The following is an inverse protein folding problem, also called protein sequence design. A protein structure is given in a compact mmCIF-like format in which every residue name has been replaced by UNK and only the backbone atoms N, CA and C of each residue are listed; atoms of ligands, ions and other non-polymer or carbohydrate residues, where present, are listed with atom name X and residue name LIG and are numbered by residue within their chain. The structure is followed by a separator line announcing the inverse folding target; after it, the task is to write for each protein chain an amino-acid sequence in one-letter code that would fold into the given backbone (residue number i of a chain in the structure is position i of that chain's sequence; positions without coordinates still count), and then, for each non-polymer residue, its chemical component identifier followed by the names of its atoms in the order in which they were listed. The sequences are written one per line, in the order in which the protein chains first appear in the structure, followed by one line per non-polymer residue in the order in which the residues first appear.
data_IF_001045575646
#
_entry.id   IF_001045575646
#
_cell.length_a   1.000
_cell.length_b   1.000
_cell.length_c   1.000
_cell.angle_alpha   90.00
_cell.angle_beta   90.00
_cell.angle_gamma   90.00
#
_symmetry.space_group_name_H-M   'P 1'
#
loop_
_entity.id
_entity.type
_entity.pdbx_description
1 polymer ?
#
# COMPACT_ATOMS: atom_id res chain seq x y z
N UNK A 1 -6.06 5.96 -1.49
CA UNK A 1 -5.60 4.87 -1.94
C UNK A 1 -4.84 4.37 -3.38
N UNK A 2 -4.32 3.87 -3.39
CA UNK A 2 -3.21 3.59 -4.20
C UNK A 2 -4.63 3.25 -5.52
N UNK A 3 -4.37 3.39 -6.67
CA UNK A 3 -4.70 2.89 -8.01
C UNK A 3 -4.74 1.73 -8.03
N UNK A 4 -5.62 0.43 -8.66
CA UNK A 4 -5.24 -0.45 -9.21
C UNK A 4 -4.47 0.11 -10.73
N UNK A 5 -3.35 -0.72 -11.12
CA UNK A 5 -3.08 -0.58 -11.96
C UNK A 5 -3.06 -1.21 -13.15
N UNK A 6 -3.19 -1.10 -14.79
CA UNK A 6 -3.48 -1.92 -15.98
C UNK A 6 -2.96 -2.78 -15.87
N UNK A 7 -2.63 -3.91 -15.58
CA UNK A 7 -2.25 -4.93 -15.73
C UNK A 7 -3.09 -6.31 -14.95
N UNK A 8 -2.50 -7.79 -14.96
CA UNK A 8 -3.13 -8.57 -14.73
C UNK A 8 -3.40 -8.78 -13.24
N UNK A 9 -4.56 -8.95 -12.55
CA UNK A 9 -4.54 -8.95 -11.12
C UNK A 9 -5.10 -10.36 -10.43
N UNK A 10 -4.50 -10.76 -9.37
CA UNK A 10 -5.00 -11.92 -8.41
C UNK A 10 -5.85 -11.52 -7.61
N UNK A 11 -6.46 -12.42 -7.00
CA UNK A 11 -7.15 -12.47 -6.06
C UNK A 11 -6.43 -12.71 -4.85
N UNK A 12 -6.71 -12.14 -3.65
CA UNK A 12 -5.65 -12.22 -2.22
C UNK A 12 -5.62 -13.43 -1.73
N UNK A 13 -4.90 -14.24 -1.54
CA UNK A 13 -4.87 -15.62 -0.94
C UNK A 13 -5.67 -16.32 0.30
N UNK A 14 -6.51 -15.57 0.83
CA UNK A 14 -7.71 -15.56 1.56
C UNK A 14 -9.44 -15.42 0.91
N UNK A 15 -10.12 -16.06 1.36
CA UNK A 15 -11.58 -15.52 1.31
C UNK A 15 -12.10 -14.56 1.52
N UNK A 16 -12.11 -13.29 1.23
CA UNK A 16 -12.42 -12.19 1.31
C UNK A 16 -14.03 -11.98 2.23
N UNK A 17 -14.42 -12.90 1.76
CA UNK A 17 -16.43 -13.36 2.18
C UNK A 17 -16.30 -13.81 3.67
N UNK A 18 -15.50 -14.74 4.04
CA UNK A 18 -15.61 -15.30 5.60
C UNK A 18 -14.65 -14.45 6.42
N UNK A 19 -13.86 -12.91 5.68
CA UNK A 19 -13.00 -11.71 6.55
C UNK A 19 -14.88 -11.17 6.71
N UNK A 20 -15.36 -11.14 5.90
CA UNK A 20 -16.22 -10.25 5.72
C UNK A 20 -17.53 -10.47 7.09
N UNK A 21 -17.82 -12.09 6.70
CA UNK A 21 -18.40 -12.54 7.67
C UNK A 21 -18.20 -11.95 9.09
N UNK A 22 -16.94 -12.65 9.23
CA UNK A 22 -16.45 -12.62 10.84
C UNK A 22 -16.36 -11.23 11.30
N UNK A 23 -15.45 -9.98 10.63
CA UNK A 23 -16.03 -8.17 11.20
C UNK A 23 -17.02 -8.15 11.09
N UNK A 24 -18.28 -8.45 10.52
CA UNK A 24 -19.92 -8.18 10.81
C UNK A 24 -20.33 -8.83 12.01
N UNK A 25 -19.91 -9.90 12.10
CA UNK A 25 -20.30 -10.78 13.52
C UNK A 25 -19.38 -9.76 14.71
N UNK A 26 -18.27 -9.53 14.65
CA UNK A 26 -17.32 -9.18 15.39
C UNK A 26 -17.88 -7.47 16.02
N UNK A 27 -18.21 -6.30 14.66
CA UNK A 27 -18.20 -5.23 15.12
C UNK A 27 -19.51 -4.69 14.47
N UNK A 28 -21.02 -4.66 15.31
CA UNK A 28 -21.49 -4.41 14.44
C UNK A 28 -21.78 -2.94 13.92
N UNK A 29 -20.66 -1.63 14.22
CA UNK A 29 -20.98 -0.91 13.82
C UNK A 29 -20.03 -0.94 12.02
N UNK A 30 -18.99 -1.49 12.23
CA UNK A 30 -18.15 -2.11 11.08
C UNK A 30 -19.15 -2.55 10.20
N UNK A 31 -20.23 -4.15 11.01
CA UNK A 31 -21.48 -4.34 9.53
C UNK A 31 -22.11 -3.16 8.82
N UNK A 32 -22.04 -2.45 9.77
CA UNK A 32 -23.43 -0.96 9.45
C UNK A 32 -22.50 -0.55 7.94
N UNK A 33 -21.34 -0.47 8.03
CA UNK A 33 -20.49 0.22 7.04
C UNK A 33 -19.95 -1.17 5.50
N UNK A 34 -20.22 -1.67 5.64
CA UNK A 34 -20.06 -3.30 5.07
C UNK A 34 -21.39 -2.94 4.75
N UNK A 35 -22.18 -3.07 4.74
CA UNK A 35 -24.01 -2.80 3.95
C UNK A 35 -23.44 -1.87 3.21
N UNK A 36 -23.34 -0.38 3.48
CA UNK A 36 -23.48 0.64 3.01
C UNK A 36 -22.16 0.54 1.61
N UNK A 37 -21.46 -0.13 1.87
CA UNK A 37 -20.29 0.00 1.01
C UNK A 37 -20.09 -1.22 -0.21
N UNK A 38 -20.92 -2.25 0.23
CA UNK A 38 -20.73 -3.17 -0.51
C UNK A 38 -19.70 -4.45 -0.47
N UNK A 39 -19.76 -5.05 -1.47
CA UNK A 39 -18.39 -6.42 -0.85
C UNK A 39 -17.07 -5.46 -0.93
N UNK A 40 -16.06 -6.49 -0.79
CA UNK A 40 -14.47 -6.62 -0.63
C UNK A 40 -13.86 -6.60 -2.32
N UNK A 41 -13.39 -5.40 -2.92
CA UNK A 41 -13.16 -5.48 -4.46
C UNK A 41 -11.52 -5.56 -4.17
N UNK A 42 -10.85 -5.70 -3.66
CA UNK A 42 -9.66 -5.75 -2.96
C UNK A 42 -9.21 -6.92 -4.31
N UNK A 43 -8.16 -6.27 -5.56
CA UNK A 43 -7.43 -7.00 -6.15
C UNK A 43 -6.10 -6.51 -5.96
N UNK A 44 -4.92 -7.80 -6.28
CA UNK A 44 -3.67 -7.50 -5.62
C UNK A 44 -3.25 -7.31 -7.39
N UNK A 45 -2.20 -6.77 -7.86
CA UNK A 45 -1.58 -6.96 -8.72
C UNK A 45 -0.70 -8.06 -8.67
N UNK A 46 -0.56 -8.85 -10.21
CA UNK A 46 0.48 -9.95 -10.38
C UNK A 46 1.43 -9.74 -9.75
N UNK A 47 1.91 -10.95 -9.74
CA UNK A 47 3.66 -10.68 -8.59
C UNK A 47 4.43 -9.92 -9.24
N UNK A 48 5.12 -9.42 -8.98
CA UNK A 48 6.27 -8.25 -8.66
C UNK A 48 7.29 -8.91 -6.93
N UNK A 49 8.66 -8.91 -8.01
CA UNK A 49 9.62 -8.93 -6.52
C UNK A 49 9.49 -7.74 -5.87
N UNK A 50 9.65 -7.97 -4.52
CA UNK A 50 9.41 -6.89 -3.88
C UNK A 50 10.53 -5.66 -3.81
N UNK A 51 11.79 -6.37 -4.51
CA UNK A 51 12.62 -4.85 -5.28
C UNK A 51 11.65 -3.81 -6.02
N UNK A 52 10.95 -4.67 -7.15
CA UNK A 52 9.98 -3.72 -8.41
C UNK A 52 9.10 -3.12 -7.25
N UNK A 53 7.99 -3.64 -6.48
CA UNK A 53 7.11 -3.13 -5.74
C UNK A 53 7.81 -1.87 -5.23
N UNK A 54 8.63 -1.86 -4.46
CA UNK A 54 9.75 -0.66 -3.57
C UNK A 54 10.04 0.07 -4.95
N UNK A 55 10.79 0.22 -5.78
CA UNK A 55 11.05 0.77 -6.47
C UNK A 55 10.28 1.49 -6.57
N UNK A 56 9.07 0.99 -7.08
CA UNK A 56 7.74 1.98 -7.45
C UNK A 56 7.09 2.92 -6.77
N UNK A 57 7.27 2.03 -5.43
CA UNK A 57 6.69 2.90 -4.05
C UNK A 57 7.71 4.27 -4.08
N UNK A 58 8.79 4.37 -4.13
CA UNK A 58 9.82 5.03 -4.50
C UNK A 58 9.40 6.78 -5.49
N UNK A 59 9.43 5.89 -6.75
CA UNK A 59 8.71 6.80 -7.70
C UNK A 59 7.97 7.47 -7.34
N UNK A 60 6.46 6.61 -6.53
CA UNK A 60 5.51 7.28 -6.31
C UNK A 60 4.99 8.37 -5.36
N UNK A 61 6.20 8.23 -4.70
CA UNK A 61 6.20 8.88 -3.43
C UNK A 61 5.90 10.68 -3.41
N UNK A 62 4.96 11.54 -2.90
CA UNK A 62 4.48 13.06 -2.86
C UNK A 62 4.32 13.31 -4.71
N UNK A 63 3.71 12.76 -5.30
CA UNK A 63 3.79 13.14 -6.78
C UNK A 63 2.49 12.65 -6.69
N UNK A 64 1.26 13.50 -8.09
CA UNK A 64 -0.06 13.01 -8.31
C UNK A 64 0.50 11.52 -8.99
N UNK A 65 -0.55 10.79 -9.06
CA UNK A 65 -0.47 9.61 -9.86
C UNK A 65 -0.16 9.52 -11.79
N UNK A 66 -0.98 10.84 -12.37
CA UNK A 66 -0.16 10.71 -13.72
C UNK A 66 1.66 11.49 -13.65
N UNK A 67 1.87 12.13 -13.12
CA UNK A 67 2.94 12.47 -13.02
C UNK A 67 4.27 11.21 -12.61
N UNK A 68 3.67 10.82 -11.66
CA UNK A 68 4.36 9.58 -11.05
C UNK A 68 4.41 8.01 -11.88
N UNK A 69 3.23 8.15 -13.11
CA UNK A 69 3.47 7.22 -13.68
C UNK A 69 4.33 7.39 -15.40
N UNK A 70 4.24 8.77 -15.42
CA UNK A 70 5.34 9.54 -16.17
C UNK A 70 6.66 9.21 -16.01
N UNK A 71 7.40 9.49 -15.19
CA UNK A 71 8.20 9.15 -14.52
C UNK A 71 9.02 7.85 -14.97
N UNK A 72 7.43 7.23 -13.76
CA UNK A 72 8.31 5.53 -14.04
C UNK A 72 8.07 4.92 -15.33
N UNK A 73 7.28 5.32 -16.43
CA UNK A 73 7.78 4.50 -17.54
C UNK A 73 8.81 5.05 -18.12
N UNK A 74 9.38 6.27 -18.05
CA UNK A 74 10.32 7.09 -18.74
C UNK A 74 11.64 6.51 -17.80
N UNK A 75 11.24 5.96 -16.56
CA UNK A 75 12.97 5.39 -16.20
C UNK A 75 12.79 3.63 -16.95
N UNK A 76 12.04 2.91 -16.67
CA UNK A 76 11.42 1.75 -17.22
C UNK A 76 12.17 1.67 -19.22
N UNK A 77 11.68 2.79 -19.75
CA UNK A 77 12.23 3.10 -21.01
C UNK A 77 14.03 3.18 -20.81
N UNK A 78 14.52 3.75 -20.37
CA UNK A 78 15.86 4.07 -20.56
C UNK A 78 16.44 3.10 -20.20
N UNK A 79 15.86 1.63 -19.28
CA UNK A 79 16.67 0.70 -18.98
C UNK A 79 16.35 -0.02 -20.63
N UNK A 80 15.50 -0.32 -21.22
CA UNK A 80 14.58 -0.78 -22.25
C UNK A 80 15.52 -1.95 -22.99
N UNK A 81 16.60 -1.30 -23.55
CA UNK A 81 17.95 -2.04 -24.18
C UNK A 81 18.59 -2.93 -23.44
N UNK A 82 18.83 -2.92 -22.39
CA UNK A 82 19.42 -3.83 -21.16
C UNK A 82 18.40 -4.90 -20.64
N UNK A 83 17.25 -4.56 -20.23
CA UNK A 83 16.11 -5.46 -19.63
C UNK A 83 14.92 -6.19 -20.89
N UNK A 84 14.72 -5.60 -21.86
CA UNK A 84 13.54 -5.31 -23.01
C UNK A 84 12.19 -4.57 -22.52
N UNK A 85 11.81 -4.66 -23.46
CA UNK A 85 10.19 -3.22 -23.44
C UNK A 85 9.45 -3.54 -21.90
N UNK A 86 9.16 -2.84 -21.23
CA UNK A 86 8.57 -3.29 -20.14
C UNK A 86 8.69 -3.71 -18.51
N UNK A 87 9.92 -3.90 -18.87
CA UNK A 87 10.92 -4.91 -17.97
C UNK A 87 11.35 -3.67 -16.79
N UNK A 88 11.39 -4.52 -15.74
CA UNK A 88 12.33 -3.41 -14.76
C UNK A 88 13.55 -3.96 -15.08
N UNK A 89 14.54 -2.71 -14.63
CA UNK A 89 16.08 -3.10 -14.64
C UNK A 89 16.16 -4.25 -12.99
N UNK A 90 17.51 -4.87 -13.09
CA UNK A 90 17.72 -4.87 -12.30
C UNK A 90 18.45 -4.51 -11.19
N UNK A 91 18.79 -4.65 -9.72
CA UNK A 91 19.16 -4.56 -9.37
C UNK A 91 20.37 -3.68 -9.38
N UNK A 92 21.18 -4.13 -10.17
CA UNK A 92 22.81 -3.95 -10.45
C UNK A 92 22.46 -2.96 -11.63
N UNK A 93 22.17 -3.18 -12.37
CA UNK A 93 21.30 -2.32 -13.50
C UNK A 93 21.41 -0.97 -13.21
N UNK A 94 20.44 -0.89 -11.52
CA UNK A 94 20.18 0.49 -11.17
C UNK A 94 21.62 0.70 -10.10
N UNK A 95 23.18 0.48 -10.30
CA UNK A 95 23.71 0.85 -9.28
C UNK A 95 25.01 1.40 -10.42
N UNK A 96 24.43 0.14 -11.61
CA UNK A 96 25.93 1.11 -12.51
C UNK A 96 25.31 1.87 -13.45
N UNK A 97 23.82 2.37 -13.70
CA UNK A 97 23.66 3.41 -14.78
C UNK A 97 24.41 4.86 -14.13
N UNK A 98 24.13 5.80 -15.06
CA UNK A 98 24.95 7.32 -14.46
C UNK A 98 23.46 8.01 -14.09
N UNK A 99 24.04 8.39 -13.05
CA UNK A 99 23.13 9.16 -12.58
C UNK A 99 22.16 10.77 -13.48
N UNK A 100 22.58 11.26 -14.82
CA UNK A 100 22.04 11.73 -15.49
C UNK A 100 20.91 11.18 -16.20
N UNK A 101 20.68 9.40 -16.66
CA UNK A 101 19.72 8.24 -16.89
C UNK A 101 18.38 8.67 -15.93
N UNK A 102 18.61 8.44 -14.75
CA UNK A 102 17.90 8.61 -13.58
C UNK A 102 17.11 9.56 -13.67
N UNK A 103 18.21 11.05 -13.97
CA UNK A 103 17.83 12.70 -13.58
C UNK A 103 16.86 12.90 -14.75
N UNK A 104 17.49 12.43 -15.89
CA UNK A 104 16.62 12.27 -17.66
C UNK A 104 15.29 11.70 -17.46
N UNK A 105 14.90 10.24 -17.00
CA UNK A 105 13.80 10.19 -16.45
C UNK A 105 12.64 11.02 -15.85
N UNK A 106 13.47 11.84 -14.59
CA UNK A 106 12.41 13.04 -14.20
C UNK A 106 12.30 12.31 -12.37
N UNK A 107 13.33 11.96 -11.72
CA UNK A 107 13.71 10.96 -10.38
C UNK A 107 14.97 12.11 -10.20
N UNK A 108 14.12 12.72 -8.59
CA UNK A 108 14.68 13.49 -7.80
C UNK A 108 16.11 13.04 -7.38
N UNK A 109 16.77 14.06 -6.90
CA UNK A 109 18.36 13.13 -6.24
C UNK A 109 18.00 12.71 -5.02
N UNK A 110 16.60 12.80 -4.26
CA UNK A 110 16.31 11.67 -3.32
C UNK A 110 15.50 10.70 -3.30
N UNK A 111 15.10 10.52 -4.64
CA UNK A 111 14.58 8.91 -4.98
C UNK A 111 15.78 8.11 -5.63
N UNK A 112 16.79 9.03 -6.42
CA UNK A 112 17.78 8.16 -6.77
C UNK A 112 18.37 7.60 -6.00
N UNK A 113 18.82 8.18 -4.71
CA UNK A 113 19.59 7.76 -4.17
C UNK A 113 19.35 6.69 -3.06
N UNK A 114 17.22 6.94 -2.79
CA UNK A 114 16.78 5.52 -2.51
C UNK A 114 16.71 4.45 -3.23
N UNK A 115 16.69 4.56 -4.89
CA UNK A 115 16.79 3.59 -5.39
C UNK A 115 17.92 2.71 -5.52
N UNK A 116 19.10 3.51 -5.45
CA UNK A 116 20.12 3.05 -5.09
C UNK A 116 20.16 2.29 -4.04
N UNK A 117 20.09 2.63 -2.70
CA UNK A 117 20.58 2.04 -1.40
C UNK A 117 19.28 0.91 -1.66
N UNK A 118 18.02 1.30 -2.28
CA UNK A 118 17.19 -0.05 -2.61
C UNK A 118 18.01 -1.22 -3.21
N UNK A 119 18.46 -1.41 -4.01
CA UNK A 119 19.13 -1.84 -5.06
C UNK A 119 20.55 -2.86 -4.22
N UNK A 120 21.16 -1.65 -3.49
CA UNK A 120 22.48 -2.02 -3.02
C UNK A 120 21.62 -3.06 -2.19
N UNK A 121 20.94 -2.96 -0.85
CA UNK A 121 20.22 -3.97 -0.39
C UNK A 121 19.06 -5.04 -0.50
N UNK A 122 18.71 -4.92 -1.98
CA UNK A 122 18.56 -6.52 -2.63
C UNK A 122 19.34 -7.08 -2.65
N UNK A 123 20.91 -6.39 -3.20
CA UNK A 123 21.83 -7.50 -3.42
C UNK A 123 22.66 -8.50 -2.65
N UNK A 124 22.56 -7.12 -0.88
CA UNK A 124 23.11 -8.26 0.24
C UNK A 124 22.09 -8.51 0.77
N UNK A 125 20.53 -9.06 0.40
CA UNK A 125 19.89 -9.82 1.41
C UNK A 125 19.21 -9.03 2.40
N UNK A 126 19.35 -7.76 2.33
CA UNK A 126 18.45 -7.20 3.63
C UNK A 126 17.18 -6.85 2.80
N UNK A 127 16.88 -6.45 1.59
CA UNK A 127 15.84 -6.78 1.20
C UNK A 127 15.23 -7.84 0.73
N UNK A 128 14.56 -9.33 1.01
CA UNK A 128 13.97 -10.70 0.93
C UNK A 128 13.75 -10.64 -0.14
N UNK A 129 13.99 -11.95 -0.90
CA UNK A 129 13.17 -12.13 -1.98
C UNK A 129 11.61 -12.30 -1.78
N UNK A 130 11.08 -13.03 -2.89
CA UNK A 130 9.43 -13.13 -2.88
C UNK A 130 9.24 -14.35 -2.55
N UNK A 131 10.19 -15.49 -2.10
CA UNK A 131 10.58 -16.56 -1.50
C UNK A 131 10.61 -16.56 -0.12
N UNK A 132 11.04 -15.83 0.27
CA UNK A 132 11.66 -15.49 1.72
C UNK A 132 10.40 -15.28 2.11
N UNK A 133 10.06 -13.68 1.94
CA UNK A 133 8.95 -12.86 2.36
C UNK A 133 7.62 -13.95 2.55
N UNK A 134 7.65 -14.56 1.61
CA UNK A 134 6.26 -15.61 2.08
C UNK A 134 6.00 -16.31 3.61
N UNK A 135 7.25 -16.55 3.48
CA UNK A 135 7.40 -17.33 4.70
C UNK A 135 8.22 -16.39 6.52
N UNK A 136 7.93 -14.97 5.95
CA UNK A 136 8.14 -14.09 7.16
C UNK A 136 7.15 -13.84 7.72
N UNK A 137 7.35 -13.48 9.11
CA UNK A 137 6.54 -12.55 9.89
C UNK A 137 6.00 -10.85 9.49
N UNK A 138 4.92 -10.52 9.57
CA UNK A 138 4.57 -9.10 8.95
C UNK A 138 5.89 -8.06 9.85
N UNK A 139 5.49 -8.32 10.77
CA UNK A 139 6.75 -7.69 11.67
C UNK A 139 8.34 -7.38 11.28
N UNK A 140 8.77 -8.93 11.22
CA UNK A 140 10.54 -9.23 10.57
C UNK A 140 10.68 -8.68 8.72
N UNK A 141 9.31 -8.69 8.23
CA UNK A 141 9.53 -7.80 6.71
C UNK A 141 9.43 -6.53 7.33
N UNK A 142 8.71 -5.28 8.28
CA UNK A 142 8.97 -4.42 8.42
C UNK A 142 10.25 -4.20 8.83
N UNK A 143 10.78 -4.77 10.40
CA UNK A 143 12.15 -4.66 10.20
C UNK A 143 13.06 -4.61 9.18
N UNK A 144 13.32 -5.89 8.16
CA UNK A 144 14.18 -5.99 7.06
C UNK A 144 13.64 -4.36 6.23
N UNK A 145 12.54 -4.00 5.99
CA UNK A 145 12.41 -3.00 4.42
C UNK A 145 12.54 -1.51 5.16
N UNK A 146 12.32 -1.20 5.98
CA UNK A 146 12.60 0.18 7.04
C UNK A 146 13.80 0.22 6.85
N UNK A 147 15.02 -0.67 6.55
CA UNK A 147 16.45 -0.09 6.81
C UNK A 147 16.50 0.49 5.50
N UNK A 148 15.67 0.20 4.05
CA UNK A 148 15.99 1.18 2.84
C UNK A 148 15.49 2.89 3.08
N UNK A 149 16.53 3.25 2.44
CA UNK A 149 16.15 4.81 2.60
C UNK A 149 14.79 5.18 1.87
N UNK A 150 14.46 6.29 3.20
CA UNK A 150 12.77 6.31 2.13
C UNK A 150 11.48 5.62 2.19
N UNK A 151 12.15 4.42 2.63
CA UNK A 151 10.64 3.45 3.15
C UNK A 151 10.80 3.56 4.60
N UNK A 152 9.37 3.71 5.19
CA UNK A 152 9.39 4.07 6.48
C UNK A 152 7.63 2.65 6.69
N UNK A 153 7.57 2.36 7.94
CA UNK A 153 6.70 1.60 8.29
C UNK A 153 5.28 1.80 7.75
N UNK A 154 4.57 2.90 7.61
CA UNK A 154 3.52 3.07 6.29
C UNK A 154 3.51 2.36 4.54
N UNK A 155 4.82 2.73 4.18
CA UNK A 155 5.05 2.31 2.99
C UNK A 155 5.25 0.62 3.26
N UNK A 156 5.79 0.26 3.81
CA UNK A 156 5.71 -1.91 3.69
C UNK A 156 4.33 -2.45 4.44
N UNK A 157 3.37 -1.51 5.40
CA UNK A 157 2.56 -1.88 5.41
C UNK A 157 1.15 -1.56 3.98
N UNK A 158 1.67 -0.87 3.34
CA UNK A 158 0.54 -1.24 1.68
C UNK A 158 1.05 -2.09 1.32
N UNK A 159 2.84 -2.40 1.16
CA UNK A 159 3.44 -3.29 0.41
C UNK A 159 2.47 -5.10 1.14
N UNK A 160 2.70 -5.02 2.13
CA UNK A 160 1.81 -6.04 2.87
C UNK A 160 0.16 -6.62 2.52
N UNK A 161 -0.04 -5.40 1.97
CA UNK A 161 -1.71 -5.19 2.29
C UNK A 161 -2.11 -5.44 0.33
N UNK A 162 -1.15 -4.73 -0.43
CA UNK A 162 -1.66 -4.87 -1.58
C UNK A 162 -1.02 -5.44 -2.65
N UNK A 163 0.60 -5.66 -2.22
CA UNK A 163 1.16 -6.44 -2.87
C UNK A 163 1.12 -7.98 -2.17
N UNK A 164 1.42 -8.91 -1.25
CA UNK A 164 1.66 -9.63 -0.61
C UNK A 164 -0.13 -10.58 0.13
N UNK A 165 -1.07 -9.05 0.48
CA UNK A 165 -2.33 -9.78 0.92
C UNK A 165 -2.12 -10.10 1.61
N UNK A 166 -1.52 -9.19 2.34
CA UNK A 166 -1.69 -9.89 4.41
C UNK A 166 -2.76 -9.59 5.03
N UNK A 167 -3.62 -10.34 5.87
CA UNK A 167 -4.63 -10.59 6.23
C UNK A 167 -5.20 -9.76 7.39
N UNK A 168 -4.12 -9.30 7.83
CA UNK A 168 -3.87 -8.88 9.35
C UNK A 168 -3.26 -7.64 9.37
N UNK A 169 -2.98 -6.79 8.83
CA UNK A 169 -2.06 -5.30 9.09
C UNK A 169 -3.48 -4.37 9.34
N UNK A 170 -2.59 -3.46 10.07
CA UNK A 170 -3.91 -2.10 10.77
C UNK A 170 -2.59 -1.39 10.57
N UNK A 171 -3.04 -0.25 9.50
CA UNK A 171 -2.39 0.76 9.42
C UNK A 171 -2.65 1.88 10.01
N UNK A 172 -2.35 2.23 11.52
CA UNK A 172 -2.38 2.98 12.23
C UNK A 172 -2.37 4.85 12.20
N UNK A 173 -0.88 4.41 11.30
CA UNK A 173 -0.42 6.27 10.89
C UNK A 173 -1.43 6.56 9.51
N UNK A 174 -1.83 5.54 8.94
CA UNK A 174 -2.48 6.05 7.89
C UNK A 174 -3.58 6.98 7.74
N UNK A 175 -3.78 8.09 7.42
CA UNK A 175 -4.47 9.46 7.32
C UNK A 175 -5.97 8.93 6.69
N UNK A 176 -5.65 8.00 5.60
CA UNK A 176 -7.41 7.80 5.32
C UNK A 176 -8.16 6.69 6.34
N UNK A 177 -7.24 5.94 6.73
CA UNK A 177 -7.67 5.12 7.58
C UNK A 177 -8.34 5.49 8.95
N UNK A 178 -7.65 6.72 9.38
CA UNK A 178 -7.84 7.42 11.15
C UNK A 178 -8.81 8.00 10.56
N UNK A 179 -9.16 8.30 9.42
CA UNK A 179 -10.17 9.52 9.09
C UNK A 179 -11.41 8.73 9.10
N UNK A 180 -11.28 7.27 8.24
CA UNK A 180 -12.60 6.48 7.88
C UNK A 180 -12.67 5.43 8.91
N UNK A 181 -12.19 5.65 10.38
CA UNK A 181 -12.04 5.18 11.77
C UNK A 181 -13.12 6.28 12.03
N UNK A 182 -12.62 7.47 12.16
CA UNK A 182 -13.55 8.76 13.12
C UNK A 182 -15.22 9.15 12.45
N UNK A 183 -15.04 8.80 11.02
CA UNK A 183 -16.26 9.16 10.54
C UNK A 183 -17.22 7.37 10.61
N UNK A 184 -16.80 6.51 10.85
CA UNK A 184 -17.49 5.23 11.27
C UNK A 184 -17.58 4.97 12.85
N UNK A 185 -16.85 5.94 13.79
CA UNK A 185 -17.34 5.21 14.49
C UNK A 185 -17.02 6.64 15.91
N UNK A 186 -16.33 7.72 15.88
CA UNK A 186 -16.18 8.23 16.55
C UNK A 186 -17.14 10.23 16.59
N UNK A 187 -18.43 9.80 15.06
CA UNK A 187 -18.73 10.76 14.63
C UNK A 187 -18.41 11.86 14.09
N UNK A 188 -17.44 11.62 13.25
CA UNK A 188 -16.69 12.68 11.71
C UNK A 188 -18.22 12.80 11.01
N UNK A 189 -18.99 14.20 10.94
CA UNK A 189 -19.09 14.28 9.97
C UNK A 189 -18.36 14.24 8.62
N UNK A 190 -19.08 13.67 7.16
CA UNK A 190 -18.72 13.82 5.89
C UNK A 190 -18.23 15.57 5.36
N UNK A 191 -19.66 16.57 5.84
CA UNK A 191 -19.30 17.41 5.56
C UNK A 191 -18.09 18.89 6.28
N UNK A 192 -17.32 18.29 7.29
CA UNK A 192 -16.66 18.24 8.68
C UNK A 192 -15.10 18.51 7.89
N UNK A 193 -14.86 19.63 8.42
CA UNK A 193 -13.45 20.00 8.14
C UNK A 193 -12.69 19.28 9.02
N UNK A 194 -11.73 18.34 8.69
CA UNK A 194 -10.84 17.66 9.12
C UNK A 194 -10.04 18.42 9.90
N UNK A 195 -9.40 18.26 10.95
CA UNK A 195 -8.49 18.80 12.18
C UNK A 195 -7.48 17.11 12.80
N UNK A 196 -6.39 17.52 13.05
CA UNK A 196 -5.85 16.51 13.93
C UNK A 196 -6.10 15.57 14.62
N UNK A 197 -7.11 16.57 15.64
CA UNK A 197 -7.82 16.33 16.56
C UNK A 197 -9.09 15.53 16.60
N UNK A 198 -9.65 15.49 15.90
CA UNK A 198 -10.89 14.95 15.14
C UNK A 198 -10.73 13.52 14.97
N UNK A 199 -8.88 13.38 13.97
CA UNK A 199 -8.71 11.84 13.62
C UNK A 199 -8.58 11.05 14.73
N UNK A 200 -8.72 9.76 14.44
CA UNK A 200 -8.63 8.82 15.70
C UNK A 200 -7.30 8.50 16.12
N UNK A 201 -7.16 8.17 17.20
CA UNK A 201 -5.87 7.70 17.84
C UNK A 201 -5.38 6.65 17.90
N UNK A 202 -3.87 6.07 17.76
CA UNK A 202 -3.30 4.84 17.67
C UNK A 202 -3.87 4.15 18.62
N UNK A 203 -4.09 4.15 19.79
CA UNK A 203 -4.69 3.72 20.86
C UNK A 203 -6.03 3.50 20.48
N UNK A 204 -7.01 4.26 20.23
CA UNK A 204 -8.19 4.14 19.78
C UNK A 204 -8.30 2.91 18.93
N UNK A 205 -7.92 3.21 18.13
CA UNK A 205 -7.77 2.02 16.84
C UNK A 205 -7.12 0.74 16.69
N UNK A 206 -6.02 0.62 17.90
CA UNK A 206 -5.51 -0.91 18.07
C UNK A 206 -6.47 -1.60 19.29
N UNK A 207 -7.05 -0.23 20.18
CA UNK A 207 -8.24 -1.27 20.85
C UNK A 207 -9.19 -2.13 20.17
N UNK A 208 -9.88 -0.82 19.27
CA UNK A 208 -10.72 -2.14 18.41
C UNK A 208 -10.18 -2.93 17.55
N UNK A 209 -9.14 -2.53 17.03
CA UNK A 209 -8.54 -3.45 15.65
C UNK A 209 -8.47 -4.72 16.41
N UNK A 210 -8.20 -5.01 18.29
CA UNK A 210 -8.10 -6.64 18.77
C UNK A 210 -9.44 -7.29 18.43
N UNK A 211 -10.41 -6.43 18.03
CA UNK A 211 -11.67 -7.72 17.20
C UNK A 211 -11.72 -7.73 16.35
N UNK A 212 -11.17 -7.12 15.03
CA UNK A 212 -10.98 -7.65 13.41
C UNK A 212 -10.00 -8.54 13.76
N UNK A 213 -9.29 -9.07 14.37
CA UNK A 213 -8.15 -10.36 13.86
C UNK A 213 -8.99 -11.13 14.08
N UNK A 214 -8.12 -12.06 12.32
CA UNK A 214 -6.70 -11.85 12.21
C UNK A 214 -7.59 -11.06 10.16
N UNK A 215 -8.38 -10.35 10.11
CA UNK A 215 -8.60 -9.19 9.47
C UNK A 215 -8.93 -7.86 9.46
N UNK A 216 -7.36 -7.67 9.99
CA UNK A 216 -7.43 -5.83 10.28
C UNK A 216 -7.27 -5.40 8.69
N UNK A 217 -6.54 -6.03 7.97
CA UNK A 217 -6.72 -5.25 6.57
C UNK A 217 -7.80 -4.91 5.80
N UNK A 218 -8.97 -6.16 5.69
CA UNK A 218 -9.99 -6.14 5.21
C UNK A 218 -10.80 -5.26 6.20
N UNK A 219 -10.78 -4.93 7.43
CA UNK A 219 -11.20 -3.75 8.06
C UNK A 219 -10.34 -2.43 7.85
N UNK A 220 -9.66 -2.31 7.31
CA UNK A 220 -9.07 -1.10 7.33
C UNK A 220 -9.15 -0.91 5.54
N UNK A 221 -9.38 -1.82 4.71
CA UNK A 221 -10.17 -1.26 3.35
C UNK A 221 -11.43 -0.84 3.81
N UNK A 222 -12.17 -1.18 4.65
CA UNK A 222 -13.79 -0.66 4.82
C UNK A 222 -13.27 0.89 5.34
N UNK A 223 -12.17 1.32 6.27
CA UNK A 223 -12.17 2.36 6.60
C UNK A 223 -11.46 3.12 5.14
N UNK A 224 -10.95 3.04 4.11
CA UNK A 224 -11.09 3.77 3.11
C UNK A 224 -12.14 3.76 2.67
N UNK A 225 -12.85 2.82 2.15
CA UNK A 225 -14.36 2.65 1.62
C UNK A 225 -15.18 3.85 2.26
N UNK A 226 -15.26 3.99 4.04
CA UNK A 226 -15.88 4.95 4.46
C UNK A 226 -15.71 6.67 3.90
N UNK A 227 -13.89 6.75 3.62
CA UNK A 227 -13.81 8.32 2.57
C UNK A 227 -13.98 8.20 1.36
N UNK A 228 -14.79 7.07 1.07
CA UNK A 228 -14.84 7.39 -0.57
C UNK A 228 -16.47 7.55 -0.14
N UNK A 229 -16.92 7.18 0.51
CA UNK A 229 -18.70 6.86 0.81
C UNK A 229 -19.37 8.48 0.92
N UNK A 230 -17.77 9.39 1.81
CA UNK A 230 -18.12 10.20 2.63
C UNK A 230 -17.92 11.38 1.40
N UNK A 231 -17.25 11.34 0.02
CA UNK A 231 -17.19 12.02 -0.66
C UNK A 231 -17.61 11.72 -1.83
N UNK A 232 -18.81 10.99 -2.16
CA UNK A 232 -19.68 10.66 -3.01
C UNK A 232 -18.95 9.63 -3.94
N UNK A 233 -18.08 9.27 -3.63
CA UNK A 233 -17.52 8.58 -5.11
C UNK A 233 -17.76 6.99 -4.77
N UNK A 234 -19.09 6.56 -4.07
CA UNK A 234 -19.62 5.43 -3.94
C UNK A 234 -20.89 5.47 -3.89
N UNK A 235 -22.09 5.05 -4.25
CA UNK A 235 -23.15 5.66 -4.74
C UNK A 235 -23.60 3.92 -3.73
N UNK A 236 -24.97 4.34 -2.43
CA UNK A 236 -25.07 3.22 -1.87
C UNK A 236 -25.73 2.03 -2.63
N UNK A 237 -25.43 0.56 -2.59
CA UNK A 237 -26.52 -0.21 -3.16
C UNK A 237 -28.09 0.45 -2.70
N UNK A 238 -28.81 0.44 -3.76
CA UNK A 238 -30.18 0.22 -3.72
C UNK A 238 -30.61 -0.68 -2.50
#
# INVERSE_FOLDING_TARGET
MPRPRSGPTRKPPYDPSVAVAALSAADPKLAKLIERTGPVTLRLPSQQSPFEALAESIIYQQLHGKAAATIHARMLASFEPLCGLGNHPSPQHLLDCPNEQLRSAGLSKNKMLALRDLAAKTLDGTVPTLAAIKKMSDEDIIEHLIQVRGIGRWTVEMLLIFRLGRPDVLPVDDYGVRKGFALTFLGLKPTQKVTPDLLATREQMERRGKKWAPWRSIASWYMWRACDLAAGKIVQPQ
#
